data_IF_808239745535
#
_entry.id   IF_808239745535
#
_cell.length_a   1.000
_cell.length_b   1.000
_cell.length_c   1.000
_cell.angle_alpha   90.00
_cell.angle_beta   90.00
_cell.angle_gamma   90.00
#
_symmetry.space_group_name_H-M   'P 1'
#
loop_
_entity.id
_entity.type
_entity.pdbx_description
1 polymer ?
#
# COMPACT_ATOMS: atom_id res chain seq x y z
N UNK A 1 1.61 1.44 -42.48
CA UNK A 1 1.22 0.38 -42.35
C UNK A 1 1.78 -0.42 -41.30
N UNK A 2 0.46 -0.68 -40.02
CA UNK A 2 1.01 -0.91 -38.78
C UNK A 2 2.00 -2.00 -38.22
N UNK A 3 3.13 -1.54 -37.82
CA UNK A 3 3.96 -2.95 -36.98
C UNK A 3 3.54 -2.09 -35.98
N UNK A 4 2.75 -2.49 -34.86
CA UNK A 4 2.89 -1.96 -33.09
C UNK A 4 1.82 -2.89 -32.58
N UNK A 5 2.79 -4.38 -32.29
CA UNK A 5 1.91 -5.17 -31.31
C UNK A 5 2.36 -4.94 -30.17
N UNK A 6 0.96 -3.74 -29.68
CA UNK A 6 1.29 -3.24 -28.28
C UNK A 6 1.63 -4.76 -27.65
N UNK A 7 2.49 -4.89 -26.65
CA UNK A 7 1.92 -6.03 -25.84
C UNK A 7 1.13 -6.14 -25.03
N UNK A 8 0.22 -7.16 -25.43
CA UNK A 8 -0.99 -7.05 -24.32
C UNK A 8 -1.21 -8.03 -23.66
N UNK A 9 -1.18 -7.74 -22.26
CA UNK A 9 -1.09 -8.85 -21.16
C UNK A 9 -2.37 -9.22 -20.88
N UNK A 10 -2.83 -10.18 -20.91
CA UNK A 10 -4.50 -10.73 -20.82
C UNK A 10 -4.63 -11.27 -19.25
N UNK A 11 -5.41 -10.59 -18.19
CA UNK A 11 -6.14 -10.82 -17.27
C UNK A 11 -7.40 -11.56 -17.16
N UNK A 12 -7.26 -12.81 -17.35
CA UNK A 12 -8.78 -13.30 -16.94
C UNK A 12 -9.48 -13.26 -16.05
N UNK A 13 -10.80 -12.59 -16.69
CA UNK A 13 -11.87 -12.23 -16.04
C UNK A 13 -12.40 -12.70 -15.03
N UNK A 14 -12.16 -14.47 -15.14
CA UNK A 14 -12.65 -14.79 -14.38
C UNK A 14 -12.02 -15.84 -13.03
N UNK A 15 -10.90 -14.85 -12.61
CA UNK A 15 -9.79 -15.04 -11.51
C UNK A 15 -10.56 -13.85 -10.49
N UNK A 16 -10.29 -14.37 -8.94
CA UNK A 16 -10.64 -12.90 -7.96
C UNK A 16 -9.10 -11.90 -7.95
N UNK A 17 -9.91 -11.04 -7.72
CA UNK A 17 -9.07 -10.11 -7.42
C UNK A 17 -7.35 -10.06 -7.26
N UNK A 18 -7.30 -10.94 -5.76
CA UNK A 18 -6.45 -10.96 -5.59
C UNK A 18 -5.22 -12.41 -6.21
N UNK A 19 -5.72 -13.27 -7.02
CA UNK A 19 -5.53 -14.02 -8.16
C UNK A 19 -4.47 -13.39 -9.09
N UNK A 20 -5.37 -12.24 -9.97
CA UNK A 20 -5.15 -11.29 -11.00
C UNK A 20 -4.05 -10.27 -10.36
N UNK A 21 -4.00 -10.04 -8.97
CA UNK A 21 -2.99 -9.22 -8.70
C UNK A 21 -1.77 -9.84 -8.70
N UNK A 22 -1.82 -11.04 -8.08
CA UNK A 22 -0.62 -12.40 -8.06
C UNK A 22 0.36 -12.59 -9.32
N UNK A 23 -1.08 -12.86 -9.74
CA UNK A 23 -0.60 -12.93 -12.06
C UNK A 23 0.15 -11.38 -12.33
N UNK A 24 -0.40 -10.42 -11.91
CA UNK A 24 0.61 -9.24 -12.61
C UNK A 24 2.07 -9.03 -12.04
N UNK A 25 1.95 -9.25 -10.14
CA UNK A 25 3.02 -9.02 -9.54
C UNK A 25 4.27 -10.26 -10.12
N UNK A 26 3.94 -11.41 -10.70
CA UNK A 26 4.76 -12.49 -11.10
C UNK A 26 5.44 -12.52 -12.44
N UNK A 27 4.67 -12.09 -13.65
CA UNK A 27 4.65 -11.54 -15.08
C UNK A 27 5.34 -10.51 -14.87
N UNK A 28 5.46 -9.49 -14.01
CA UNK A 28 6.23 -8.05 -14.27
C UNK A 28 7.22 -8.16 -13.36
N UNK A 29 7.57 -9.31 -12.54
CA UNK A 29 8.47 -9.14 -11.32
C UNK A 29 8.37 -8.27 -10.93
N UNK A 30 7.04 -7.81 -10.00
CA UNK A 30 7.17 -6.38 -9.15
C UNK A 30 7.65 -6.45 -8.15
N UNK A 31 8.32 -5.31 -7.58
CA UNK A 31 8.81 -5.19 -6.34
C UNK A 31 7.66 -4.79 -5.22
N UNK A 32 7.63 -5.13 -4.29
CA UNK A 32 6.87 -4.28 -2.99
C UNK A 32 6.99 -3.08 -2.72
N UNK A 33 6.82 -1.81 -2.91
CA UNK A 33 7.92 -0.23 -2.08
C UNK A 33 7.32 -0.28 -1.34
N UNK A 34 7.72 1.10 -0.82
CA UNK A 34 7.36 1.34 0.62
C UNK A 34 6.21 2.09 0.59
N UNK A 35 5.14 2.28 1.31
CA UNK A 35 3.78 3.07 1.19
C UNK A 35 4.12 3.77 1.40
N UNK A 36 2.68 4.90 0.51
CA UNK A 36 2.66 6.24 -0.02
C UNK A 36 1.35 6.68 0.72
N UNK A 37 1.40 8.33 0.82
CA UNK A 37 0.22 9.29 0.93
C UNK A 37 -0.54 8.66 0.14
N UNK A 38 -1.78 8.06 0.56
CA UNK A 38 -3.07 8.28 -0.56
C UNK A 38 -4.21 9.46 -0.95
N UNK A 39 -3.86 10.35 -0.60
CA UNK A 39 -4.01 11.57 -0.97
C UNK A 39 -3.01 12.33 -1.98
N UNK A 40 -1.84 12.16 -2.51
CA UNK A 40 -0.63 12.93 -2.68
C UNK A 40 0.09 11.65 -3.65
N UNK A 41 0.51 10.76 -2.90
CA UNK A 41 1.08 9.80 -3.60
C UNK A 41 2.82 10.35 -2.68
N UNK A 42 3.03 11.53 -1.85
CA UNK A 42 4.18 11.86 -0.81
C UNK A 42 4.64 10.14 -0.29
N UNK A 43 5.63 10.87 0.27
CA UNK A 43 6.70 9.89 1.17
C UNK A 43 5.96 9.92 2.64
N UNK A 44 5.98 9.02 3.90
CA UNK A 44 5.37 8.87 4.64
C UNK A 44 6.64 8.59 5.69
N UNK A 45 6.94 10.18 6.61
CA UNK A 45 7.90 9.82 7.30
C UNK A 45 7.01 8.94 9.21
N UNK A 46 7.88 7.85 9.50
CA UNK A 46 7.65 7.94 11.30
C UNK A 46 7.23 9.10 11.95
N UNK A 47 6.47 9.09 12.58
CA UNK A 47 6.42 10.34 13.05
C UNK A 47 6.24 10.18 14.98
N UNK A 48 6.99 10.87 15.68
CA UNK A 48 6.96 10.47 17.31
C UNK A 48 5.09 11.23 17.94
N UNK A 49 5.16 10.53 18.62
CA UNK A 49 3.60 10.30 19.00
C UNK A 49 3.45 11.06 19.95
N UNK A 50 4.76 12.24 20.78
CA UNK A 50 4.17 12.53 21.53
C UNK A 50 4.40 14.51 20.44
N UNK A 51 5.42 14.63 19.85
CA UNK A 51 5.98 15.49 19.03
C UNK A 51 4.51 15.41 17.95
N UNK A 52 3.04 14.49 17.97
CA UNK A 52 1.99 14.60 17.04
C UNK A 52 0.61 14.85 18.08
N UNK A 53 1.51 14.83 19.00
CA UNK A 53 -0.32 14.64 20.03
C UNK A 53 -1.44 15.86 19.44
N UNK A 54 -0.85 16.79 18.85
CA UNK A 54 -1.60 17.90 18.49
C UNK A 54 -2.29 17.31 17.47
N UNK A 55 -1.69 16.80 16.30
CA UNK A 55 -2.61 16.49 15.03
C UNK A 55 -3.65 14.85 15.42
N UNK A 56 -3.14 14.07 16.42
CA UNK A 56 -3.45 12.38 16.39
C UNK A 56 -5.20 12.87 17.25
N UNK A 57 -5.96 12.48 16.94
CA UNK A 57 -7.03 11.63 17.41
C UNK A 57 -7.27 11.34 19.18
N UNK A 58 -7.91 12.08 19.88
CA UNK A 58 -7.95 11.27 21.15
C UNK A 58 -8.02 10.34 21.60
N UNK A 59 -8.97 9.33 20.45
CA UNK A 59 -9.18 8.12 20.41
C UNK A 59 -7.85 7.06 20.25
N UNK A 60 -6.94 7.33 19.30
CA UNK A 60 -6.31 6.65 18.66
C UNK A 60 -4.90 7.12 19.12
N UNK A 61 -4.52 8.35 19.86
CA UNK A 61 -3.34 8.23 21.14
C UNK A 61 -3.45 7.55 22.19
N UNK A 62 -4.52 7.04 22.88
CA UNK A 62 -4.79 6.18 24.01
C UNK A 62 -3.94 5.11 23.54
N UNK A 63 -3.76 4.72 22.53
CA UNK A 63 -3.81 2.80 22.07
C UNK A 63 -2.64 2.36 20.95
N UNK A 64 -2.43 3.76 20.34
CA UNK A 64 -1.42 3.57 19.46
C UNK A 64 -0.10 4.34 19.42
N UNK A 65 0.77 3.14 18.98
CA UNK A 65 2.47 4.29 19.07
C UNK A 65 2.94 4.73 18.10
N UNK A 66 2.79 4.11 16.89
CA UNK A 66 3.05 4.17 15.58
C UNK A 66 1.91 5.25 14.70
N UNK A 67 2.71 6.27 14.60
CA UNK A 67 1.88 7.28 13.29
C UNK A 67 3.17 7.53 12.41
N UNK A 68 2.49 7.59 11.36
CA UNK A 68 3.04 8.15 10.05
C UNK A 68 2.47 9.98 9.55
N UNK A 69 3.42 10.04 8.61
CA UNK A 69 2.80 12.26 8.50
C UNK A 69 3.54 11.75 7.06
N UNK A 70 2.79 12.12 6.32
CA UNK A 70 3.24 12.83 4.71
C UNK A 70 4.04 14.28 4.80
N UNK A 71 5.30 13.86 4.21
CA UNK A 71 5.68 14.62 3.88
C UNK A 71 5.73 16.21 2.82
N UNK A 72 4.79 15.38 2.27
CA UNK A 72 3.95 16.56 0.99
C UNK A 72 3.14 17.25 1.25
N UNK A 73 1.57 16.72 2.07
CA UNK A 73 0.61 17.31 2.33
C UNK A 73 0.23 17.35 4.27
N UNK A 74 1.06 16.51 5.02
CA UNK A 74 0.71 16.75 6.79
C UNK A 74 -0.02 15.30 6.81
N UNK A 75 -0.57 14.83 6.20
CA UNK A 75 -1.89 14.13 6.43
C UNK A 75 -1.43 12.41 7.46
N UNK A 76 -1.99 13.19 8.89
CA UNK A 76 -1.67 11.85 9.42
C UNK A 76 -2.03 10.28 9.18
N UNK A 77 -1.56 9.13 8.81
CA UNK A 77 -1.88 7.74 8.95
C UNK A 77 -1.40 6.71 10.35
N UNK A 78 -2.16 5.84 10.74
CA UNK A 78 -1.60 4.88 11.64
C UNK A 78 -2.00 3.81 11.22
N UNK A 79 -1.25 2.52 11.53
CA UNK A 79 -1.39 1.06 11.70
C UNK A 79 -3.44 0.67 12.30
N UNK A 80 -4.43 1.10 11.33
CA UNK A 80 -5.57 0.24 12.27
C UNK A 80 -6.17 -1.04 11.19
N UNK A 81 -7.27 -1.19 10.83
CA UNK A 81 -8.22 -2.62 10.36
C UNK A 81 -7.58 -2.73 8.82
N UNK A 82 -7.68 -1.45 8.09
CA UNK A 82 -7.11 -1.62 6.19
C UNK A 82 -5.87 -1.97 6.60
N UNK A 83 -4.51 -1.17 7.60
CA UNK A 83 -3.68 -2.05 7.29
C UNK A 83 -3.05 -2.85 7.84
N UNK A 84 -4.22 -3.91 8.72
CA UNK A 84 -4.12 -5.36 8.94
C UNK A 84 -4.52 -6.38 7.24
N UNK A 85 -5.94 -5.67 6.92
CA UNK A 85 -6.40 -6.82 5.55
C UNK A 85 -4.98 -6.20 4.22
N UNK A 86 -4.32 -5.08 4.20
CA UNK A 86 -3.38 -4.77 3.42
C UNK A 86 -2.19 -5.47 3.15
N UNK A 87 -1.92 -5.82 4.79
CA UNK A 87 -0.82 -6.46 5.25
C UNK A 87 -0.41 -8.36 4.86
N UNK A 88 -1.73 -8.42 5.13
CA UNK A 88 -2.10 -10.36 4.73
C UNK A 88 -2.19 -10.51 3.29
N UNK A 89 -2.72 -9.42 2.56
CA UNK A 89 -2.50 -9.60 0.98
C UNK A 89 -1.25 -9.57 0.44
N UNK A 90 -0.42 -8.38 0.88
CA UNK A 90 0.95 -8.51 0.77
C UNK A 90 1.96 -9.76 1.03
N UNK A 91 1.47 -10.39 2.38
CA UNK A 91 2.32 -11.61 2.34
C UNK A 91 1.65 -12.56 1.91
N UNK A 92 0.81 -12.75 1.49
CA UNK A 92 -0.16 -13.91 0.40
C UNK A 92 0.86 -13.95 -0.88
N UNK A 93 0.94 -12.22 -1.10
CA UNK A 93 1.70 -12.17 -2.73
C UNK A 93 2.94 -12.30 -2.51
N UNK A 94 3.30 -12.21 -1.42
CA UNK A 94 5.07 -12.77 -1.09
C UNK A 94 5.65 -14.24 -1.36
N UNK A 95 4.11 -14.81 -0.58
CA UNK A 95 4.68 -16.13 -0.30
C UNK A 95 4.51 -17.33 -1.81
N UNK A 96 3.24 -16.74 -2.49
CA UNK A 96 3.02 -17.44 -3.67
C UNK A 96 3.84 -16.69 -4.70
N UNK A 97 5.12 -15.93 -4.38
CA UNK A 97 6.20 -15.83 -5.60
C UNK A 97 7.50 -16.95 -5.30
N UNK A 98 7.36 -17.45 -4.74
CA UNK A 98 8.42 -19.01 -4.74
C UNK A 98 8.02 -20.22 -5.29
#
# INVERSE_FOLDING_TARGET
>A
MCRGAVPVFWLPPTLRIQQQLALVFREFCLEIRPPRCTACSGELDSGDKEALRQLIPPKTYRWLDEYFVCRRCGKLFWRGTHWRSITRQLHELREGQT
#
